data_IF_819555796869
#
_entry.id   IF_819555796869
#
_cell.length_a   1.000
_cell.length_b   1.000
_cell.length_c   1.000
_cell.angle_alpha   90.00
_cell.angle_beta   90.00
_cell.angle_gamma   90.00
#
_symmetry.space_group_name_H-M   'P 1'
#
loop_
_entity.id
_entity.type
_entity.pdbx_description
1 polymer ?
#
# COMPACT_ATOMS: atom_id res chain seq x y z
N UNK A 1 -13.94 -5.36 -32.56
CA UNK A 1 -13.24 -6.01 -30.74
C UNK A 1 -12.52 -5.03 -30.33
N UNK A 2 -13.64 -4.99 -29.18
CA UNK A 2 -13.32 -3.45 -28.21
C UNK A 2 -12.28 -3.52 -27.33
N UNK A 3 -12.34 -5.13 -26.82
CA UNK A 3 -11.33 -5.18 -25.47
C UNK A 3 -9.71 -4.36 -25.53
N UNK A 4 -9.55 -4.13 -26.73
CA UNK A 4 -8.18 -3.05 -26.99
C UNK A 4 -7.78 -1.68 -26.58
N UNK A 5 -8.94 -1.44 -25.89
CA UNK A 5 -9.28 -0.27 -25.42
C UNK A 5 -9.32 -0.15 -23.55
N UNK A 6 -9.05 -1.14 -23.28
CA UNK A 6 -8.51 -1.44 -21.46
C UNK A 6 -7.49 -0.89 -21.13
N UNK A 7 -7.15 -0.10 -20.51
CA UNK A 7 -5.48 -0.26 -19.97
C UNK A 7 -5.30 -1.62 -19.37
N UNK A 8 -4.92 -1.78 -20.12
CA UNK A 8 -4.16 -3.54 -19.46
C UNK A 8 -3.37 -3.48 -18.04
N UNK A 9 -3.67 -3.99 -17.08
CA UNK A 9 -3.16 -3.98 -15.80
C UNK A 9 -1.48 -3.51 -16.23
N UNK A 10 -0.72 -4.74 -16.97
CA UNK A 10 0.09 -3.76 -17.33
C UNK A 10 0.87 -2.35 -17.34
N UNK A 11 -0.12 -1.82 -18.20
CA UNK A 11 -0.28 -0.27 -18.41
C UNK A 11 -0.52 0.44 -17.65
N UNK A 12 -1.36 0.09 -16.41
CA UNK A 12 -1.53 0.72 -15.32
C UNK A 12 -0.01 0.78 -14.22
N UNK A 13 0.44 -0.82 -14.40
CA UNK A 13 1.71 -0.83 -13.50
C UNK A 13 2.56 -0.08 -13.67
N UNK A 14 2.89 -0.04 -15.58
CA UNK A 14 3.81 0.57 -16.24
C UNK A 14 3.45 1.85 -15.49
N UNK A 15 2.82 2.88 -15.65
CA UNK A 15 2.27 4.13 -14.89
C UNK A 15 2.41 4.39 -13.75
N UNK A 16 2.51 3.21 -12.80
CA UNK A 16 2.88 3.77 -11.07
C UNK A 16 4.41 3.81 -11.11
N UNK A 17 5.08 3.25 -12.30
CA UNK A 17 6.53 2.85 -12.05
C UNK A 17 6.90 4.26 -12.52
N UNK A 18 6.35 4.84 -13.55
CA UNK A 18 7.06 5.90 -13.72
C UNK A 18 6.21 7.56 -13.33
N UNK A 19 5.69 7.36 -12.00
CA UNK A 19 4.88 8.67 -11.66
C UNK A 19 6.23 9.83 -11.52
N UNK A 20 5.25 10.88 -11.99
CA UNK A 20 6.23 12.26 -11.80
C UNK A 20 6.76 12.25 -10.06
N UNK A 21 7.11 13.43 -10.02
CA UNK A 21 7.50 13.59 -8.53
C UNK A 21 6.83 14.71 -8.21
N UNK A 22 5.62 15.43 -9.02
CA UNK A 22 4.55 15.88 -8.25
C UNK A 22 3.35 15.09 -8.40
N UNK A 23 2.93 13.70 -8.92
CA UNK A 23 2.18 13.33 -8.86
C UNK A 23 2.16 12.53 -7.45
N UNK A 24 4.34 12.14 -7.32
CA UNK A 24 4.22 11.13 -5.64
C UNK A 24 3.80 12.34 -4.79
N UNK A 25 4.49 13.47 -4.77
CA UNK A 25 3.68 13.99 -3.45
C UNK A 25 2.75 14.55 -3.23
N UNK A 26 2.00 14.46 -4.58
CA UNK A 26 0.19 14.44 -3.97
C UNK A 26 0.14 13.61 -3.65
N UNK A 27 0.58 12.06 -3.77
CA UNK A 27 -0.42 11.23 -2.93
C UNK A 27 0.38 11.03 -1.25
N UNK A 28 1.58 11.50 -1.57
CA UNK A 28 2.14 11.41 -0.22
C UNK A 28 1.39 12.54 1.10
N UNK A 29 0.97 13.98 0.05
CA UNK A 29 0.69 14.87 1.22
C UNK A 29 -0.70 14.28 1.71
N UNK A 30 -1.50 13.42 0.73
CA UNK A 30 -2.75 13.03 0.43
C UNK A 30 -3.05 11.96 2.19
N UNK A 31 -1.59 11.03 2.15
CA UNK A 31 -1.37 10.46 3.39
C UNK A 31 -1.15 10.82 4.44
N UNK A 32 -0.45 12.06 4.11
CA UNK A 32 -0.34 12.72 5.72
C UNK A 32 -1.37 13.74 6.24
N UNK A 33 -2.29 13.71 5.65
CA UNK A 33 -3.72 14.33 6.28
C UNK A 33 -4.93 13.21 6.53
N UNK A 34 -4.65 12.26 5.89
CA UNK A 34 -5.63 11.57 5.70
C UNK A 34 -5.16 10.28 7.06
N UNK A 35 -3.78 10.03 7.37
CA UNK A 35 -3.48 8.51 8.29
C UNK A 35 -3.13 9.44 9.70
N UNK A 36 -3.41 8.24 10.90
CA UNK A 36 -3.66 8.52 12.18
C UNK A 36 -2.08 8.59 12.46
N UNK A 37 -1.36 8.61 13.49
CA UNK A 37 -0.03 8.81 13.88
C UNK A 37 0.65 7.25 13.71
N UNK A 38 1.82 6.96 13.26
CA UNK A 38 2.58 5.44 13.09
C UNK A 38 4.30 5.98 13.33
N UNK A 39 4.67 4.88 14.35
CA UNK A 39 6.08 4.58 14.30
C UNK A 39 6.92 4.96 13.19
N UNK A 40 6.68 3.75 12.55
CA UNK A 40 7.45 3.58 11.40
C UNK A 40 6.63 2.86 9.98
N UNK A 41 7.19 3.06 8.95
CA UNK A 41 6.70 2.78 7.31
C UNK A 41 6.84 1.33 7.04
N UNK A 42 6.50 0.45 6.56
CA UNK A 42 7.01 -0.67 5.65
C UNK A 42 6.62 -0.74 4.59
N UNK A 43 7.46 -0.46 3.70
CA UNK A 43 7.26 -0.39 2.12
C UNK A 43 7.61 -2.04 1.52
N UNK A 44 6.97 -1.98 0.79
CA UNK A 44 6.98 -3.26 -0.20
C UNK A 44 7.60 -2.86 -1.49
N UNK A 45 7.84 -4.22 -2.18
CA UNK A 45 8.95 -3.69 -3.23
C UNK A 45 8.50 -2.67 -4.73
N UNK A 46 7.12 -2.71 -4.85
CA UNK A 46 6.58 -1.88 -5.81
C UNK A 46 6.42 -0.64 -5.62
N UNK A 47 6.43 0.01 -4.25
CA UNK A 47 6.30 1.05 -3.77
C UNK A 47 7.72 1.48 -3.02
N UNK A 48 8.50 1.78 -3.24
CA UNK A 48 9.73 1.77 -2.42
C UNK A 48 9.71 3.24 -2.45
N UNK A 49 9.72 4.39 -3.67
CA UNK A 49 9.59 5.87 -3.87
C UNK A 49 8.77 6.07 -2.88
N UNK A 50 7.50 5.56 -3.03
CA UNK A 50 6.62 5.97 -1.90
C UNK A 50 6.43 6.13 -0.68
N UNK A 51 6.93 4.84 0.07
CA UNK A 51 7.16 4.72 1.49
C UNK A 51 8.77 5.85 1.90
N UNK A 52 9.74 6.13 1.25
CA UNK A 52 10.76 6.46 1.32
C UNK A 52 9.95 7.79 1.45
N UNK A 53 9.41 8.49 0.71
CA UNK A 53 8.82 10.05 0.82
C UNK A 53 7.61 10.33 1.86
N UNK A 54 6.87 8.98 2.20
CA UNK A 54 5.90 9.21 3.33
C UNK A 54 6.88 9.30 5.09
N UNK A 55 8.18 8.10 4.91
CA UNK A 55 8.68 7.81 6.08
C UNK A 55 9.34 9.61 5.97
N UNK A 56 9.93 9.93 5.16
CA UNK A 56 10.84 11.54 5.34
C UNK A 56 9.92 12.76 5.27
N UNK A 57 8.69 12.71 4.96
CA UNK A 57 7.35 13.37 5.23
C UNK A 57 7.10 13.43 6.60
N UNK A 58 6.79 12.33 7.25
CA UNK A 58 6.45 12.41 8.98
C UNK A 58 7.72 12.35 9.41
N UNK A 59 9.32 11.89 9.18
CA UNK A 59 10.14 11.69 10.05
C UNK A 59 10.37 10.54 10.83
N UNK A 60 9.29 9.59 10.27
CA UNK A 60 9.65 7.99 10.65
C UNK A 60 10.60 7.52 10.06
N UNK A 61 11.25 6.38 10.60
CA UNK A 61 12.03 5.07 9.98
C UNK A 61 11.47 4.34 8.78
N UNK A 62 12.27 4.11 7.86
CA UNK A 62 11.13 2.79 6.87
C UNK A 62 12.25 1.66 6.96
N UNK A 63 10.89 0.50 6.99
CA UNK A 63 12.32 -0.79 6.71
C UNK A 63 11.24 -0.86 5.38
N UNK A 64 12.31 -1.76 4.47
CA UNK A 64 11.84 -2.34 3.49
C UNK A 64 11.68 -4.20 3.40
N UNK A 65 10.45 -4.32 2.66
CA UNK A 65 10.20 -5.50 3.08
C UNK A 65 10.47 -5.99 1.29
N UNK A 66 10.99 -7.64 1.43
CA UNK A 66 11.55 -8.19 0.54
C UNK A 66 10.87 -9.93 0.05
N UNK A 67 10.67 -10.35 -0.75
CA UNK A 67 10.82 -11.84 -0.50
C UNK A 67 12.21 -12.16 -0.79
N UNK A 68 12.33 -13.25 0.06
CA UNK A 68 13.54 -14.28 -0.41
C UNK A 68 13.34 -15.33 -1.09
N UNK A 69 14.53 -15.19 -1.55
CA UNK A 69 14.47 -16.24 -3.19
C UNK A 69 14.42 -17.39 -3.25
N UNK A 70 15.07 -17.58 -1.89
CA UNK A 70 15.14 -19.15 -1.75
C UNK A 70 13.83 -19.75 -1.26
N UNK A 71 13.35 -18.66 -0.34
CA UNK A 71 12.27 -19.46 0.43
C UNK A 71 11.06 -18.85 -0.14
N UNK A 72 10.88 -17.83 -0.67
CA UNK A 72 9.62 -17.32 -0.79
C UNK A 72 9.49 -16.89 0.08
N UNK A 73 9.49 -16.44 1.54
CA UNK A 73 8.84 -15.91 2.51
C UNK A 73 9.33 -14.36 2.71
N UNK A 74 8.71 -13.86 3.13
CA UNK A 74 8.68 -12.19 3.22
C UNK A 74 10.01 -12.05 4.34
N UNK A 75 10.65 -11.11 3.96
CA UNK A 75 11.72 -10.53 5.02
C UNK A 75 11.74 -8.99 5.13
N UNK A 76 12.09 -8.49 6.08
CA UNK A 76 12.52 -6.91 6.36
C UNK A 76 13.11 -6.84 6.85
N UNK A 77 13.78 -5.67 6.41
CA UNK A 77 15.77 -4.93 7.00
C UNK A 77 14.85 -4.45 8.23
N UNK A 78 15.22 -5.45 9.45
CA UNK A 78 14.56 -4.23 10.67
C UNK A 78 15.18 -5.91 11.67
N UNK A 79 15.73 -4.98 12.77
CA UNK A 79 15.82 -5.45 14.32
C UNK A 79 14.53 -5.79 14.83
N UNK A 80 14.17 -6.46 15.87
CA UNK A 80 13.17 -6.67 16.80
C UNK A 80 12.64 -5.30 17.41
N UNK A 81 11.47 -4.90 17.07
CA UNK A 81 10.96 -3.98 17.87
C UNK A 81 11.38 -3.78 19.72
N UNK A 82 11.91 -2.74 20.38
CA UNK A 82 12.11 -3.14 22.21
C UNK A 82 11.12 -3.47 22.54
N UNK A 83 9.87 -2.43 21.75
CA UNK A 83 8.82 -2.16 22.43
C UNK A 83 7.64 -2.11 21.35
N UNK A 84 6.44 -2.35 21.32
CA UNK A 84 5.36 -2.35 20.60
C UNK A 84 5.35 -1.04 19.74
N UNK A 85 5.76 -1.10 18.14
CA UNK A 85 5.50 0.14 17.46
C UNK A 85 4.42 0.09 16.54
N UNK A 86 3.72 1.22 16.18
CA UNK A 86 2.65 1.55 15.20
C UNK A 86 2.94 1.41 13.82
N UNK A 87 2.84 0.32 12.72
CA UNK A 87 3.69 0.34 11.70
C UNK A 87 2.22 0.75 10.45
N UNK A 88 2.89 1.22 9.65
CA UNK A 88 1.59 1.52 8.35
C UNK A 88 2.85 1.01 7.55
N UNK A 89 2.18 -0.36 6.39
CA UNK A 89 2.34 -0.45 5.35
C UNK A 89 2.20 0.12 4.28
N UNK A 90 3.33 0.48 3.23
CA UNK A 90 3.13 0.83 2.48
C UNK A 90 2.98 0.15 1.19
N UNK A 91 1.94 0.30 -0.21
CA UNK A 91 2.37 -0.73 -1.70
C UNK A 91 1.56 -0.03 -2.52
N UNK A 92 2.14 -0.30 -3.75
CA UNK A 92 1.73 0.69 -4.95
C UNK A 92 0.49 0.49 -5.63
N UNK A 93 0.12 -0.93 -5.93
CA UNK A 93 -1.05 -1.67 -6.07
C UNK A 93 -2.02 -2.71 -5.29
N UNK A 94 -2.76 -2.18 -4.34
CA UNK A 94 -3.62 -3.56 -3.72
C UNK A 94 -4.48 -4.11 -4.14
N UNK A 95 -4.52 -5.07 -4.05
CA UNK A 95 -5.82 -5.89 -5.54
C UNK A 95 -6.13 -7.13 -4.09
N UNK A 96 -5.33 -8.14 -4.17
CA UNK A 96 -6.51 -9.46 -2.80
C UNK A 96 -6.13 -8.98 -1.70
N UNK A 97 -5.02 -8.37 -1.21
CA UNK A 97 -4.61 -8.37 0.17
C UNK A 97 -3.99 -9.11 1.06
N UNK A 98 -3.36 -10.12 -0.04
CA UNK A 98 -2.67 -11.33 0.73
C UNK A 98 -1.12 -10.57 0.90
N UNK A 99 -0.24 -10.06 0.15
CA UNK A 99 0.84 -9.70 0.31
C UNK A 99 0.78 -9.25 1.41
N UNK A 100 -0.04 -7.84 1.97
CA UNK A 100 0.07 -7.00 2.87
C UNK A 100 -0.46 -7.88 4.06
N UNK A 101 -1.22 -8.40 4.35
CA UNK A 101 -1.70 -9.44 5.22
C UNK A 101 -0.70 -10.42 5.80
N UNK A 102 0.60 -10.88 4.52
CA UNK A 102 1.59 -11.88 4.66
C UNK A 102 3.09 -10.67 5.61
N UNK A 103 2.83 -9.47 5.34
CA UNK A 103 3.79 -8.91 6.26
C UNK A 103 2.91 -8.58 6.93
N UNK A 104 1.71 -8.10 7.56
CA UNK A 104 1.15 -7.90 8.86
C UNK A 104 1.66 -8.99 9.71
N UNK A 105 1.85 -10.68 9.69
CA UNK A 105 2.38 -11.54 9.99
C UNK A 105 3.23 -11.56 10.58
N UNK A 106 4.94 -11.34 9.10
CA UNK A 106 6.06 -10.97 9.76
C UNK A 106 6.09 -9.47 10.84
N UNK A 107 5.79 -8.78 10.78
CA UNK A 107 5.75 -7.57 11.20
C UNK A 107 5.86 -7.68 12.51
N UNK A 108 4.37 -8.21 13.05
CA UNK A 108 3.95 -9.07 14.00
C UNK A 108 4.76 -9.92 14.86
N UNK A 109 5.68 -10.91 14.51
CA UNK A 109 7.03 -11.26 14.67
C UNK A 109 8.10 -10.72 15.35
N UNK A 110 8.03 -9.35 14.61
CA UNK A 110 9.48 -8.38 14.97
C UNK A 110 8.91 -6.83 15.94
N UNK A 111 7.46 -7.73 16.47
CA UNK A 111 7.32 -6.25 17.42
C UNK A 111 6.30 -5.26 17.02
N UNK A 112 5.75 -5.13 15.58
CA UNK A 112 5.63 -4.09 14.89
C UNK A 112 3.69 -5.01 14.76
N UNK A 113 3.50 -3.23 15.50
CA UNK A 113 1.43 -3.46 15.01
C UNK A 113 1.06 -2.79 14.00
N UNK A 114 0.95 -3.52 13.25
CA UNK A 114 0.44 -2.86 11.87
C UNK A 114 -1.37 -2.83 11.85
N UNK A 115 -1.34 -1.07 12.04
CA UNK A 115 -2.66 -0.49 11.87
C UNK A 115 -3.69 -0.26 11.08
N UNK A 116 -2.38 0.15 9.77
CA UNK A 116 -3.25 0.27 8.46
C UNK A 116 -2.14 0.08 7.44
N UNK A 117 -2.53 0.78 6.00
CA UNK A 117 -2.54 0.22 4.47
C UNK A 117 -2.12 1.85 3.46
N UNK A 118 -1.39 2.09 3.05
CA UNK A 118 -1.67 3.39 2.33
C UNK A 118 -1.38 2.45 1.23
N UNK A 119 -2.10 3.08 0.04
CA UNK A 119 -1.82 2.57 -1.29
C UNK A 119 -2.19 3.38 -2.38
N UNK A 120 -0.92 3.40 -3.29
CA UNK A 120 -1.14 4.44 -4.40
C UNK A 120 -2.67 3.99 -5.50
N UNK A 121 -3.26 2.69 -5.47
CA UNK A 121 -4.03 2.23 -5.98
C UNK A 121 -4.96 1.10 -5.44
N UNK A 122 -5.93 1.24 -5.04
CA UNK A 122 -6.89 0.13 -4.69
C UNK A 122 -7.97 -0.29 -6.19
N UNK A 123 -7.72 -1.50 -6.36
CA UNK A 123 -8.89 -2.64 -7.06
C UNK A 123 -9.85 -3.20 -6.23
N UNK A 124 -11.48 -2.10 -6.21
CA UNK A 124 -12.17 -2.37 -5.35
C UNK A 124 -12.94 -3.67 -5.42
N UNK A 125 -12.68 -4.63 -6.90
CA UNK A 125 -13.38 -5.88 -6.95
C UNK A 125 -12.56 -6.93 -6.60
N UNK A 126 -11.48 -6.65 -6.17
CA UNK A 126 -10.25 -8.07 -5.52
C UNK A 126 -10.83 -8.12 -3.83
N UNK A 127 -11.54 -7.55 -3.37
CA UNK A 127 -11.97 -7.96 -2.16
C UNK A 127 -10.58 -7.88 -1.00
N UNK A 128 -9.32 -7.17 -1.39
CA UNK A 128 -8.06 -7.23 -0.44
C UNK A 128 -8.74 -5.92 0.84
N UNK A 129 -9.77 -4.68 -0.05
CA UNK A 129 -10.03 -4.17 1.43
C UNK A 129 -10.47 -4.79 2.40
N UNK A 130 -11.40 -5.41 2.31
CA UNK A 130 -12.27 -6.20 2.80
C UNK A 130 -11.49 -7.68 4.16
N UNK A 131 -10.77 -8.47 2.49
CA UNK A 131 -9.83 -9.10 3.64
C UNK A 131 -9.60 -7.84 5.20
N UNK A 132 -8.43 -7.33 4.83
CA UNK A 132 -7.68 -6.62 5.63
C UNK A 132 -8.67 -5.95 6.80
N UNK A 133 -9.71 -5.20 6.48
CA UNK A 133 -10.79 -4.71 7.58
C UNK A 133 -11.33 -5.62 8.36
N UNK A 134 -11.76 -7.06 8.10
CA UNK A 134 -11.96 -7.93 8.73
C UNK A 134 -11.01 -8.31 10.00
N UNK A 135 -9.60 -8.14 9.72
CA UNK A 135 -8.09 -8.13 10.60
C UNK A 135 -8.53 -7.00 11.49
N UNK A 136 -8.99 -5.73 11.22
CA UNK A 136 -9.26 -4.48 12.42
C UNK A 136 -7.91 -3.85 10.85
N UNK A 137 -7.69 -4.12 10.16
CA UNK A 137 -6.95 -2.88 9.50
C UNK A 137 -7.50 -2.05 8.60
N UNK A 138 -7.09 -0.73 8.82
CA UNK A 138 -7.96 0.21 7.90
C UNK A 138 -7.08 0.45 6.45
N UNK A 139 -7.57 0.72 5.15
CA UNK A 139 -7.04 0.51 3.97
C UNK A 139 -7.34 2.20 3.39
N UNK A 140 -6.04 2.85 3.25
CA UNK A 140 -5.92 4.08 2.75
C UNK A 140 -5.62 4.47 1.41
N UNK A 141 -6.04 4.32 0.85
CA UNK A 141 -6.15 4.24 -0.77
C UNK A 141 -6.23 6.11 -1.41
N UNK A 142 -5.00 5.96 -2.48
CA UNK A 142 -5.23 7.52 -3.24
C UNK A 142 -5.83 7.62 -4.25
N UNK A 143 -6.06 6.17 -4.85
CA UNK A 143 -6.95 6.26 -5.93
C UNK A 143 -7.74 4.68 -6.16
N UNK A 144 -8.97 4.79 -6.15
CA UNK A 144 -10.01 3.72 -5.78
C UNK A 144 -9.99 3.18 -7.70
N UNK A 145 -9.74 1.92 -7.78
CA UNK A 145 -10.41 1.77 -9.27
C UNK A 145 -11.64 0.49 -9.38
N UNK A 146 -12.44 0.76 -10.55
CA UNK A 146 -12.89 -0.45 -10.23
C UNK A 146 -13.39 -1.27 -11.98
N UNK A 147 -13.17 -2.58 -11.88
CA UNK A 147 -13.61 -2.97 -13.07
C UNK A 147 -14.67 -2.28 -13.56
N UNK A 148 -15.22 -2.09 -15.11
CA UNK A 148 -16.27 -1.91 -15.25
C UNK A 148 -16.22 -2.74 -16.54
N UNK A 149 -17.80 -3.36 -17.61
CA UNK A 149 -17.94 -3.85 -18.56
C UNK A 149 -17.68 -2.91 -19.63
N UNK A 150 -17.19 -1.58 -19.33
CA UNK A 150 -16.40 -0.49 -20.33
C UNK A 150 -15.32 0.20 -20.31
N UNK A 151 -14.61 -0.65 -18.81
CA UNK A 151 -13.05 -0.62 -18.35
C UNK A 151 -13.10 0.60 -17.52
N UNK A 152 -12.16 0.28 -16.54
CA UNK A 152 -11.43 1.16 -15.35
C UNK A 152 -12.13 2.27 -15.27
N UNK A 153 -13.13 2.39 -14.57
CA UNK A 153 -13.77 3.40 -13.59
C UNK A 153 -13.17 3.89 -12.38
N UNK A 154 -12.42 5.20 -11.75
CA UNK A 154 -12.16 5.91 -10.72
C UNK A 154 -13.54 5.83 -10.15
N UNK A 155 -13.88 5.26 -9.26
CA UNK A 155 -14.65 5.44 -7.96
C UNK A 155 -14.51 6.62 -7.35
N UNK A 156 -14.75 7.72 -7.04
CA UNK A 156 -15.01 9.17 -6.13
C UNK A 156 -16.07 8.44 -5.05
N UNK A 157 -15.36 7.66 -3.68
CA UNK A 157 -16.48 7.72 -2.71
C UNK A 157 -15.05 8.97 -1.67
N UNK A 158 -16.16 9.91 -1.41
CA UNK A 158 -16.29 11.20 -0.61
C UNK A 158 -16.20 10.46 1.16
N UNK A 159 -15.38 10.35 1.61
CA UNK A 159 -15.40 10.01 3.36
C UNK A 159 -16.52 10.51 4.09
N UNK A 160 -17.32 9.74 4.15
CA UNK A 160 -18.00 10.38 5.38
C UNK A 160 -17.42 10.53 6.82
N UNK A 161 -17.33 11.65 7.35
CA UNK A 161 -17.21 11.84 8.78
C UNK A 161 -16.95 10.73 10.03
#
# INVERSE_FOLDING_TARGET
MVSSLLPSEERLLSRLRELSEKDLQSIVDYFSVSMREFDVVIGLPGARELAQALAELRGTPLILASRDEASGWWVMDADPAELTQKAVIVTDHFTDGLPELEIVVQASKLGYLVEAVACAIERTNDRGRSRLELQGLEVNAAVQIADTPRGLVMERRFPQS
#
